data_IF_438201995883
#
_entry.id   IF_438201995883
#
_cell.length_a   1.000
_cell.length_b   1.000
_cell.length_c   1.000
_cell.angle_alpha   90.00
_cell.angle_beta   90.00
_cell.angle_gamma   90.00
#
_symmetry.space_group_name_H-M   'P 1'
#
loop_
_entity.id
_entity.type
_entity.pdbx_description
1 polymer ?
#
# COMPACT_ATOMS: atom_id res chain seq x y z
N UNK A 1 39.95 -2.37 50.00
CA UNK A 1 38.63 -3.45 49.04
C UNK A 1 37.04 -3.07 49.19
N UNK A 2 36.48 -2.16 48.18
CA UNK A 2 35.14 -1.82 48.22
C UNK A 2 35.23 -1.66 46.50
N UNK A 3 34.78 -2.31 45.78
CA UNK A 3 34.79 -2.41 43.89
C UNK A 3 32.98 -1.44 44.31
N UNK A 4 33.11 -0.64 43.84
CA UNK A 4 31.92 0.48 43.02
C UNK A 4 31.58 -0.54 41.77
N UNK A 5 31.14 -1.57 41.24
CA UNK A 5 31.09 -1.93 39.78
C UNK A 5 30.13 -1.42 38.79
N UNK A 6 30.47 -0.34 38.10
CA UNK A 6 29.68 0.16 36.86
C UNK A 6 28.06 -1.29 36.61
N UNK A 7 26.84 -0.28 36.76
CA UNK A 7 25.82 -1.06 35.97
C UNK A 7 25.88 -0.46 34.61
N UNK A 8 26.59 -1.49 33.50
CA UNK A 8 26.02 -1.31 32.77
C UNK A 8 24.79 -1.50 31.98
N UNK A 9 23.89 -0.82 32.04
CA UNK A 9 22.80 -0.56 31.63
C UNK A 9 22.51 -1.61 30.55
N UNK A 10 22.08 -3.22 30.58
CA UNK A 10 22.11 -3.77 29.21
C UNK A 10 21.29 -3.13 28.66
N UNK A 11 21.48 -3.72 27.53
CA UNK A 11 20.43 -3.34 25.88
C UNK A 11 18.99 -3.77 26.09
N UNK A 12 18.41 -3.19 26.45
CA UNK A 12 17.09 -3.37 26.18
C UNK A 12 16.94 -2.73 24.25
N UNK A 13 17.93 -3.50 23.88
CA UNK A 13 17.09 -3.56 22.16
C UNK A 13 16.04 -4.00 22.41
N UNK A 14 14.67 -3.24 22.32
CA UNK A 14 13.40 -3.59 22.01
C UNK A 14 14.05 -4.07 20.32
N UNK A 15 13.55 -5.73 20.40
CA UNK A 15 13.89 -6.18 19.03
C UNK A 15 12.57 -5.33 17.94
N UNK A 16 13.11 -4.30 17.80
CA UNK A 16 12.26 -3.26 16.66
C UNK A 16 11.79 -4.94 15.53
N UNK A 17 10.92 -5.18 15.36
CA UNK A 17 10.17 -6.24 14.34
C UNK A 17 11.23 -6.02 13.09
N UNK A 18 12.37 -6.40 12.74
CA UNK A 18 12.66 -6.19 11.45
C UNK A 18 11.89 -6.57 10.67
N UNK A 19 11.25 -5.41 9.90
CA UNK A 19 10.42 -5.89 8.81
C UNK A 19 11.04 -6.56 7.90
N UNK A 20 10.32 -7.87 7.71
CA UNK A 20 11.38 -8.88 7.15
C UNK A 20 10.87 -8.54 5.04
N UNK A 21 11.58 -7.75 4.91
CA UNK A 21 11.19 -7.40 3.12
C UNK A 21 11.81 -8.68 2.66
N UNK A 22 12.75 -9.28 2.61
CA UNK A 22 13.18 -10.89 2.09
C UNK A 22 12.52 -11.55 1.62
N UNK A 23 10.92 -11.48 1.36
CA UNK A 23 10.09 -11.41 0.94
C UNK A 23 9.39 -10.82 -0.34
N UNK A 24 9.21 -9.83 -0.06
CA UNK A 24 9.19 -8.71 -1.13
C UNK A 24 9.76 -9.18 -2.77
N UNK A 25 8.94 -8.34 -3.65
CA UNK A 25 9.98 -8.84 -5.04
C UNK A 25 11.11 -8.07 -5.18
N UNK A 26 12.23 -9.15 -5.59
CA UNK A 26 13.44 -8.33 -5.79
C UNK A 26 13.86 -7.17 -6.61
N UNK A 27 12.70 -6.71 -7.50
CA UNK A 27 12.49 -5.86 -8.02
C UNK A 27 11.99 -4.22 -7.82
N UNK A 28 11.39 -4.64 -5.80
CA UNK A 28 11.11 -3.40 -6.06
C UNK A 28 12.48 -3.24 -4.41
N UNK A 29 13.09 -1.46 -4.86
CA UNK A 29 14.05 -1.17 -4.31
C UNK A 29 13.72 -1.17 -2.38
N UNK A 30 14.74 -1.44 -1.67
CA UNK A 30 14.51 -1.72 -0.31
C UNK A 30 14.98 -0.40 0.43
N UNK A 31 13.74 0.37 0.35
CA UNK A 31 14.45 1.95 1.02
C UNK A 31 13.07 2.40 2.18
N UNK A 32 13.26 3.28 2.92
CA UNK A 32 12.21 4.23 3.49
C UNK A 32 10.44 3.66 3.65
N UNK A 33 10.43 4.13 2.23
CA UNK A 33 8.92 3.88 1.19
C UNK A 33 8.45 2.50 0.99
N UNK A 34 9.06 1.42 1.37
CA UNK A 34 8.70 -0.03 1.63
C UNK A 34 8.54 -0.42 2.98
N UNK A 35 6.98 -0.95 2.93
CA UNK A 35 6.27 -1.48 3.75
C UNK A 35 6.16 -3.09 4.11
N UNK A 36 5.63 -3.57 4.75
CA UNK A 36 5.53 -5.00 4.65
C UNK A 36 3.81 -4.69 5.89
N UNK A 37 2.54 -5.63 5.37
CA UNK A 37 1.72 -5.40 6.28
C UNK A 37 1.06 -7.28 5.83
N UNK A 38 0.91 -8.29 6.49
CA UNK A 38 0.44 -9.20 6.36
C UNK A 38 1.13 -10.03 5.34
N UNK A 39 0.96 -10.33 4.68
CA UNK A 39 1.48 -11.40 3.10
C UNK A 39 1.42 -10.29 2.02
N UNK A 40 1.82 -8.91 2.28
CA UNK A 40 1.64 -7.89 1.50
C UNK A 40 2.83 -6.91 1.08
N UNK A 41 3.76 -6.72 0.30
CA UNK A 41 4.85 -5.37 0.41
C UNK A 41 3.73 -4.64 -0.43
N UNK A 42 4.31 -3.11 -0.01
CA UNK A 42 3.30 -1.86 -0.34
C UNK A 42 4.80 -0.75 -0.44
N UNK A 43 4.64 -0.33 -1.85
CA UNK A 43 5.21 0.85 -2.31
C UNK A 43 4.88 2.20 -1.85
N UNK A 44 5.38 3.16 -1.34
CA UNK A 44 4.57 4.43 -1.27
C UNK A 44 5.49 5.13 -2.27
N UNK A 45 4.83 5.14 -3.48
CA UNK A 45 5.77 6.17 -4.30
C UNK A 45 4.81 8.26 -3.71
N UNK A 46 5.66 8.22 -2.78
CA UNK A 46 5.23 9.80 -2.61
C UNK A 46 5.90 10.53 -3.13
N UNK A 47 6.85 10.10 -3.90
CA UNK A 47 8.27 11.28 -4.38
C UNK A 47 7.79 11.61 -5.60
N UNK A 48 6.67 10.88 -6.24
CA UNK A 48 6.30 11.02 -7.84
C UNK A 48 4.50 11.09 -7.91
N UNK A 49 4.32 11.55 -9.29
CA UNK A 49 2.76 12.07 -9.38
C UNK A 49 2.22 11.36 -10.86
N UNK A 50 1.43 10.83 -11.35
CA UNK A 50 1.02 10.62 -12.18
C UNK A 50 -0.51 10.11 -12.40
N UNK A 51 -1.19 10.01 -13.43
CA UNK A 51 -2.92 9.39 -13.73
C UNK A 51 -2.72 8.10 -13.01
N UNK A 52 -4.08 8.02 -12.80
CA UNK A 52 -4.16 6.37 -12.09
C UNK A 52 -3.55 5.18 -13.20
N UNK A 53 -4.20 5.56 -14.68
CA UNK A 53 -3.80 4.29 -15.27
C UNK A 53 -2.21 3.71 -15.01
N UNK A 54 -1.77 5.19 -15.31
CA UNK A 54 -0.05 5.03 -15.42
C UNK A 54 0.54 4.26 -14.03
N UNK A 55 0.11 5.26 -13.27
CA UNK A 55 0.47 4.50 -11.77
C UNK A 55 0.12 3.20 -12.10
N UNK A 56 -0.89 2.84 -12.25
CA UNK A 56 -1.06 1.18 -12.21
C UNK A 56 -0.10 0.44 -13.07
N UNK A 57 0.13 1.05 -14.12
CA UNK A 57 0.93 0.04 -14.93
C UNK A 57 2.81 0.22 -14.82
N UNK A 58 2.44 1.22 -13.88
CA UNK A 58 4.23 0.97 -13.24
C UNK A 58 4.11 0.17 -11.87
N UNK A 59 2.65 0.02 -11.22
CA UNK A 59 3.18 -1.20 -10.51
C UNK A 59 3.10 -2.69 -10.93
N UNK A 60 2.55 -2.49 -12.09
CA UNK A 60 2.34 -3.69 -12.78
C UNK A 60 3.64 -4.30 -13.62
N UNK A 61 4.21 -3.12 -14.05
CA UNK A 61 5.61 -3.14 -14.36
C UNK A 61 5.93 -4.40 -13.38
N UNK A 62 6.49 -4.31 -12.14
CA UNK A 62 7.04 -4.82 -11.10
C UNK A 62 6.40 -6.22 -10.54
N UNK A 63 5.41 -6.46 -11.09
CA UNK A 63 4.56 -7.43 -10.48
C UNK A 63 3.36 -7.39 -10.11
N UNK A 64 3.49 -6.15 -9.47
CA UNK A 64 1.74 -5.96 -8.52
C UNK A 64 0.79 -4.89 -9.38
N UNK A 65 -0.03 -4.16 -8.94
CA UNK A 65 -0.90 -3.37 -9.16
C UNK A 65 -0.72 -2.60 -7.93
N UNK A 66 -1.51 -1.25 -8.08
CA UNK A 66 -2.81 -0.42 -7.41
C UNK A 66 -3.03 -1.09 -5.77
N UNK A 67 -2.80 -0.41 -5.14
CA UNK A 67 -3.00 -0.90 -3.14
C UNK A 67 -4.30 -1.23 -3.18
N UNK A 68 -4.78 -2.43 -2.98
CA UNK A 68 -6.08 -3.22 -2.59
C UNK A 68 -6.90 -2.85 -0.85
N UNK A 69 -7.85 -2.65 -0.47
CA UNK A 69 -8.16 -2.17 0.86
C UNK A 69 -9.49 -2.73 0.78
N UNK A 70 -9.21 -4.11 2.01
CA UNK A 70 -10.51 -5.05 2.06
C UNK A 70 -10.86 -5.16 3.41
N UNK A 71 -10.01 -4.46 4.13
CA UNK A 71 -10.71 -3.84 5.92
C UNK A 71 -10.39 -3.09 6.01
N UNK A 72 -10.56 -2.34 7.57
CA UNK A 72 -10.59 -1.60 8.23
C UNK A 72 -8.90 -1.42 8.78
N UNK A 73 -8.35 -2.32 8.76
CA UNK A 73 -6.74 -2.64 9.53
C UNK A 73 -5.94 -1.91 8.11
N UNK A 74 -5.95 -2.74 6.76
CA UNK A 74 -5.22 -1.90 6.20
C UNK A 74 -5.69 -0.70 5.13
N UNK A 75 -6.84 0.11 5.52
CA UNK A 75 -6.84 0.99 5.91
C UNK A 75 -6.06 2.24 6.84
N UNK A 76 -6.33 1.15 7.48
CA UNK A 76 -5.13 1.97 9.16
C UNK A 76 -3.99 1.76 8.87
N UNK A 77 -3.29 0.56 8.56
CA UNK A 77 -1.63 0.74 7.95
C UNK A 77 -1.16 2.08 6.95
N UNK A 78 -2.19 1.83 5.81
CA UNK A 78 -1.70 2.65 5.10
C UNK A 78 -2.12 4.37 5.49
N UNK A 79 -2.85 4.33 6.21
CA UNK A 79 -3.09 5.90 6.65
C UNK A 79 -1.79 5.97 7.75
N UNK A 80 -1.62 5.12 8.60
CA UNK A 80 -0.44 5.17 9.54
C UNK A 80 0.95 5.23 8.68
N UNK A 81 1.46 4.66 7.53
CA UNK A 81 2.56 4.32 6.88
C UNK A 81 2.75 5.88 6.73
N UNK A 82 1.43 6.10 5.58
CA UNK A 82 1.52 7.84 4.69
C UNK A 82 1.42 9.08 5.51
N UNK A 83 1.40 9.11 6.94
CA UNK A 83 1.93 9.90 8.38
C UNK A 83 3.27 9.64 8.92
N UNK A 84 4.00 8.43 8.62
CA UNK A 84 4.79 8.26 8.90
C UNK A 84 5.99 8.84 8.22
N UNK A 85 5.79 8.36 6.80
CA UNK A 85 5.99 9.27 5.30
C UNK A 85 6.30 10.60 5.66
N UNK A 86 5.47 11.21 6.58
CA UNK A 86 4.90 12.41 6.49
C UNK A 86 4.29 13.17 5.16
N UNK A 87 3.37 12.12 4.78
CA UNK A 87 3.59 12.50 3.64
C UNK A 87 2.22 13.87 3.45
N UNK A 88 1.87 14.53 2.83
CA UNK A 88 1.04 15.98 3.30
C UNK A 88 0.49 16.59 2.62
N UNK A 89 0.44 15.81 0.89
CA UNK A 89 -0.09 16.10 -0.10
C UNK A 89 -1.22 15.68 -0.19
N UNK A 90 -2.42 16.27 -1.37
CA UNK A 90 -3.69 16.51 -1.49
C UNK A 90 -4.24 15.00 -1.33
N UNK A 91 -3.98 14.36 -2.20
CA UNK A 91 -4.82 13.07 -2.03
C UNK A 91 -3.39 11.60 -2.76
N UNK A 92 -3.97 10.47 -2.75
CA UNK A 92 -3.06 9.11 -3.24
C UNK A 92 -4.18 8.29 -3.88
N UNK A 93 -3.27 7.91 -5.37
CA UNK A 93 -4.14 6.77 -5.84
C UNK A 93 -4.08 5.49 -5.14
N UNK A 94 -5.73 4.83 -5.23
CA UNK A 94 -5.42 3.02 -4.63
C UNK A 94 -6.23 2.63 -6.25
N UNK A 95 -6.25 1.14 -6.22
CA UNK A 95 -6.36 0.48 -7.08
C UNK A 95 -7.98 0.78 -7.49
N UNK A 96 -9.08 0.78 -6.30
CA UNK A 96 -10.49 1.02 -6.57
C UNK A 96 -10.75 1.61 -7.82
N UNK A 97 -11.55 0.96 -8.68
CA UNK A 97 -12.10 1.57 -10.00
C UNK A 97 -13.24 0.75 -10.64
N UNK A 98 -14.10 1.42 -11.24
CA UNK A 98 -14.96 1.06 -11.87
C UNK A 98 -15.57 1.58 -13.67
N UNK A 99 -14.16 1.49 -14.20
CA UNK A 99 -13.55 1.71 -15.70
C UNK A 99 -14.84 0.73 -16.61
N UNK A 100 -14.59 -0.58 -16.14
CA UNK A 100 -15.50 -1.93 -16.52
C UNK A 100 -16.74 -1.63 -16.74
N UNK A 101 -17.47 -0.79 -15.67
CA UNK A 101 -18.75 -1.18 -15.19
C UNK A 101 -19.18 -0.13 -14.81
N UNK A 102 -19.84 1.22 -15.03
CA UNK A 102 -20.56 2.28 -13.90
C UNK A 102 -20.86 1.63 -12.43
N UNK A 103 -20.86 2.43 -11.50
CA UNK A 103 -20.77 1.75 -9.84
C UNK A 103 -20.76 0.59 -9.86
N UNK A 104 -20.14 -0.75 -10.57
CA UNK A 104 -19.36 -1.93 -9.66
C UNK A 104 -18.02 -1.94 -9.65
N UNK A 105 -17.61 -1.37 -8.72
CA UNK A 105 -16.02 -1.08 -8.42
C UNK A 105 -15.43 -2.54 -8.52
N UNK A 106 -14.05 -2.41 -8.74
CA UNK A 106 -13.44 -3.55 -8.62
C UNK A 106 -11.64 -2.98 -8.38
N UNK A 107 -11.64 -3.73 -7.56
CA UNK A 107 -9.54 -3.89 -7.29
C UNK A 107 -8.84 -3.72 -9.10
N UNK A 108 -7.85 -3.54 -8.96
CA UNK A 108 -6.94 -3.29 -10.21
C UNK A 108 -5.99 -4.55 -9.81
N UNK A 109 -5.86 -5.57 -8.63
CA UNK A 109 -5.08 -6.26 -8.44
C UNK A 109 -6.17 -7.68 -8.68
N UNK A 110 -7.42 -7.31 -8.87
CA UNK A 110 -8.28 -8.47 -9.30
C UNK A 110 -9.11 -8.99 -7.81
N UNK A 111 -8.49 -8.80 -6.80
CA UNK A 111 -9.20 -9.27 -5.61
C UNK A 111 -10.66 -8.96 -5.60
N UNK A 112 -10.96 -9.25 -4.79
CA UNK A 112 -12.74 -9.21 -4.04
C UNK A 112 -12.98 -7.59 -3.67
N UNK A 113 -13.83 -7.00 -3.62
CA UNK A 113 -14.13 -6.05 -3.32
C UNK A 113 -14.85 -5.98 -2.00
N UNK A 114 -14.37 -6.01 -0.57
CA UNK A 114 -15.03 -6.43 0.40
C UNK A 114 -15.41 -5.41 1.70
N UNK A 115 -14.75 -4.06 1.22
CA UNK A 115 -14.75 -2.89 2.24
C UNK A 115 -14.71 -1.33 1.34
N UNK A 116 -15.27 -0.50 1.87
CA UNK A 116 -15.06 0.77 1.31
C UNK A 116 -15.42 1.63 2.40
N UNK A 117 -14.65 2.70 2.06
CA UNK A 117 -14.26 3.51 2.94
C UNK A 117 -13.92 5.54 2.29
N UNK A 118 -15.09 5.39 1.70
CA UNK A 118 -15.73 6.64 1.13
C UNK A 118 -16.35 8.01 2.42
N UNK A 119 -15.43 9.06 1.70
CA UNK A 119 -15.59 10.40 1.85
C UNK A 119 -17.05 10.87 2.15
N UNK A 120 -17.54 11.29 3.02
CA UNK A 120 -18.95 11.61 3.48
C UNK A 120 -19.41 12.71 1.81
N UNK A 121 -20.25 12.41 1.26
CA UNK A 121 -20.66 12.36 0.27
C UNK A 121 -20.17 11.72 -1.37
N UNK A 122 -19.39 10.93 -0.88
CA UNK A 122 -18.65 9.94 -1.98
C UNK A 122 -19.48 8.73 -2.03
N UNK A 123 -19.66 7.49 -3.59
CA UNK A 123 -18.92 8.36 -4.41
C UNK A 123 -20.00 9.26 -5.12
N UNK A 124 -19.26 10.54 -6.03
CA UNK A 124 -20.06 11.42 -6.62
C UNK A 124 -19.94 11.23 -8.22
N UNK A 125 -20.97 12.46 -8.79
CA UNK A 125 -20.27 12.69 -10.67
C UNK A 125 -19.59 14.38 -10.72
N UNK A 126 -19.22 14.51 -9.51
CA UNK A 126 -18.85 16.03 -9.67
C UNK A 126 -18.09 16.66 -10.55
N UNK A 127 -17.41 15.75 -11.53
CA UNK A 127 -16.54 15.84 -12.86
C UNK A 127 -17.06 15.29 -13.97
N UNK A 128 -17.85 14.62 -13.92
CA UNK A 128 -18.72 13.48 -14.92
C UNK A 128 -18.47 12.12 -14.86
N UNK A 129 -17.82 12.02 -15.65
CA UNK A 129 -16.61 9.93 -15.72
C UNK A 129 -15.74 10.40 -14.52
N UNK A 130 -15.73 9.47 -13.60
CA UNK A 130 -14.96 9.46 -12.01
C UNK A 130 -14.72 8.00 -11.97
N UNK A 131 -13.76 7.08 -12.66
CA UNK A 131 -14.24 5.81 -12.67
C UNK A 131 -13.07 5.25 -11.75
N UNK A 132 -12.53 6.47 -10.85
CA UNK A 132 -10.97 5.90 -10.55
C UNK A 132 -10.63 6.38 -8.97
N UNK A 133 -10.15 6.30 -7.91
CA UNK A 133 -10.05 6.38 -6.54
C UNK A 133 -8.94 6.51 -5.71
N UNK A 134 -8.87 7.82 -5.09
CA UNK A 134 -8.25 7.79 -3.84
C UNK A 134 -8.45 8.21 -2.81
N UNK A 135 -7.29 8.20 -2.19
CA UNK A 135 -7.16 8.68 -0.58
C UNK A 135 -7.05 9.82 -0.20
N UNK A 136 -7.82 10.47 0.42
CA UNK A 136 -7.89 12.18 0.56
C UNK A 136 -6.87 12.86 2.41
N UNK A 137 -5.75 13.46 2.01
CA UNK A 137 -5.71 13.37 3.11
C UNK A 137 -6.47 14.93 3.90
N UNK A 138 -7.03 15.40 3.29
CA UNK A 138 -7.99 17.05 3.67
C UNK A 138 -9.41 16.03 4.31
N UNK A 139 -9.76 14.47 3.86
CA UNK A 139 -10.74 13.83 4.62
C UNK A 139 -10.37 12.71 5.51
N UNK A 140 -9.30 12.78 6.29
CA UNK A 140 -8.70 11.56 6.86
C UNK A 140 -8.74 10.61 6.27
N UNK A 141 -8.25 10.39 4.90
CA UNK A 141 -7.90 9.40 3.98
C UNK A 141 -9.09 8.54 3.75
N UNK A 142 -10.40 8.96 3.94
CA UNK A 142 -11.29 8.48 2.92
C UNK A 142 -11.37 8.84 1.69
N UNK A 143 -12.17 7.79 1.06
CA UNK A 143 -12.25 8.32 -0.49
C UNK A 143 -12.96 8.91 -1.35
N UNK A 144 -12.38 9.45 -2.52
CA UNK A 144 -13.12 10.25 -3.20
C UNK A 144 -12.78 9.64 -4.60
N UNK A 145 -14.00 9.31 -5.36
CA UNK A 145 -13.79 8.90 -6.71
C UNK A 145 -13.44 10.04 -7.82
N UNK A 146 -12.52 10.17 -8.86
CA UNK A 146 -11.92 11.10 -9.43
C UNK A 146 -11.73 10.54 -10.87
N UNK A 147 -11.90 11.51 -11.89
CA UNK A 147 -11.13 11.00 -13.25
C UNK A 147 -10.26 10.38 -13.58
N UNK A 148 -9.90 9.44 -13.89
CA UNK A 148 -8.77 8.90 -13.50
C UNK A 148 -7.57 9.31 -14.65
N UNK A 149 -7.64 10.03 -15.81
CA UNK A 149 -7.13 11.13 -16.52
C UNK A 149 -7.59 12.34 -17.21
N UNK A 150 -7.16 13.00 -16.09
CA UNK A 150 -7.72 14.74 -16.53
C UNK A 150 -6.75 15.51 -16.21
N UNK A 151 -6.11 16.34 -16.76
CA UNK A 151 -5.42 17.07 -16.28
C UNK A 151 -5.84 18.74 -15.50
N UNK A 152 -5.15 19.05 -14.14
CA UNK A 152 -4.52 18.55 -13.56
C UNK A 152 -4.00 17.29 -12.48
N UNK A 153 -5.33 16.68 -12.65
CA UNK A 153 -5.48 15.27 -11.52
C UNK A 153 -4.39 14.28 -11.78
N UNK A 154 -3.19 14.54 -11.29
CA UNK A 154 -2.20 13.30 -11.23
C UNK A 154 -1.80 13.51 -9.74
N UNK A 155 -1.46 12.00 -9.05
CA UNK A 155 -1.18 12.49 -7.60
C UNK A 155 -0.16 10.90 -7.26
N UNK A 156 0.47 10.85 -6.15
CA UNK A 156 1.25 9.76 -5.60
C UNK A 156 0.23 8.63 -5.56
N UNK A 157 1.07 7.33 -5.31
CA UNK A 157 0.02 6.60 -5.27
C UNK A 157 0.69 5.21 -4.67
N UNK A 158 0.17 3.98 -3.75
CA UNK A 158 0.52 3.14 -3.51
C UNK A 158 0.42 1.59 -3.80
N UNK A 159 1.58 1.32 -4.40
CA UNK A 159 1.64 -0.33 -5.20
C UNK A 159 1.46 -1.40 -4.15
N UNK A 160 0.94 -2.64 -4.53
CA UNK A 160 0.84 -4.01 -3.65
C UNK A 160 1.43 -4.99 -4.01
N UNK A 161 2.27 -5.70 -3.63
CA UNK A 161 2.67 -6.71 -4.33
C UNK A 161 2.40 -7.81 -3.24
N UNK A 162 2.16 -9.21 -4.22
CA UNK A 162 2.54 -10.25 -2.96
C UNK A 162 3.57 -10.77 -2.66
N UNK A 163 3.68 -11.23 -1.44
CA UNK A 163 4.88 -11.73 -0.70
C UNK A 163 5.13 -13.11 -1.34
N UNK A 164 6.41 -13.25 -1.67
CA UNK A 164 7.01 -14.68 -2.38
C UNK A 164 6.51 -16.01 -1.27
N UNK A 165 5.94 -16.85 -1.07
CA UNK A 165 5.89 -18.22 -0.65
C UNK A 165 6.93 -18.61 -0.20
N UNK A 166 7.30 -18.88 1.06
CA UNK A 166 8.48 -20.32 1.26
C UNK A 166 8.16 -21.08 0.52
N UNK A 167 8.76 -21.80 -0.36
CA UNK A 167 8.39 -23.04 -0.56
C UNK A 167 9.41 -23.79 0.39
N UNK A 168 8.60 -24.23 1.06
CA UNK A 168 9.13 -25.21 2.13
C UNK A 168 9.37 -26.67 1.00
N UNK A 169 10.87 -26.98 0.03
CA UNK A 169 10.52 -28.08 -0.30
C UNK A 169 10.06 -29.16 0.20
N UNK A 170 9.04 -30.25 -0.72
CA UNK A 170 8.46 -31.26 0.03
C UNK A 170 10.46 -32.19 0.34
N UNK A 171 10.78 -32.70 1.75
CA UNK A 171 11.73 -33.54 2.29
C UNK A 171 11.51 -34.83 1.45
N UNK A 172 12.38 -34.70 -0.59
CA UNK A 172 11.97 -36.28 -0.27
C UNK A 172 13.14 -37.19 -0.14
N UNK A 173 12.75 -37.78 1.32
CA UNK A 173 12.85 -39.02 1.53
C UNK A 173 13.34 -40.12 0.57
N UNK A 174 14.56 -39.96 -0.03
CA UNK A 174 14.92 -41.55 -0.64
C UNK A 174 15.11 -42.44 0.15
N UNK A 175 14.17 -43.52 -0.19
CA UNK A 175 14.16 -44.90 0.85
C UNK A 175 15.00 -45.58 -0.37
N UNK A 176 15.65 -46.56 0.71
CA UNK A 176 16.48 -47.50 -0.12
C UNK A 176 16.05 -48.29 -0.91
#
# INVERSE_FOLDING_TARGET
>A
MSLVQGILLSCLFLSALTEDFSKCPSAILRNQYLRTFRNRCYEFAVYRETYWPDANAECRREGGSLASVNDAETQAFLVSSLVDLNFAKHGIWIGLNDQKTESSYEWASGDNVTFFNWASGEPNFAHGVEDCVLMKSTKAYAWEDHPCHLWPQHYSYICEYEMSRSTTAPVTTAQQ
#
